data_IF_932605419704
#
_entry.id   IF_932605419704
#
_cell.length_a   1.000
_cell.length_b   1.000
_cell.length_c   1.000
_cell.angle_alpha   90.00
_cell.angle_beta   90.00
_cell.angle_gamma   90.00
#
_symmetry.space_group_name_H-M   'P 1'
#
loop_
_entity.id
_entity.type
_entity.pdbx_description
1 polymer ?
#
# COMPACT_ATOMS: atom_id res chain seq x y z
N UNK A 1 23.28 13.65 -40.42
CA UNK A 1 22.01 12.91 -39.80
C UNK A 1 22.49 11.60 -39.28
N UNK A 2 23.28 10.65 -40.15
CA UNK A 2 23.65 9.54 -39.51
C UNK A 2 24.58 9.15 -38.62
N UNK A 3 25.45 10.55 -37.97
CA UNK A 3 25.96 10.41 -36.77
C UNK A 3 25.19 11.16 -35.45
N UNK A 4 24.00 11.46 -35.78
CA UNK A 4 22.92 11.77 -34.46
C UNK A 4 22.14 10.31 -34.70
N UNK A 5 21.57 9.66 -35.48
CA UNK A 5 21.17 8.75 -35.55
C UNK A 5 21.93 7.81 -34.72
N UNK A 6 23.08 7.53 -34.76
CA UNK A 6 24.44 6.37 -33.82
C UNK A 6 24.56 7.02 -32.85
N UNK A 7 24.16 8.14 -32.23
CA UNK A 7 24.50 8.75 -31.21
C UNK A 7 23.23 8.34 -30.30
N UNK A 8 22.09 8.49 -31.14
CA UNK A 8 20.58 8.08 -29.89
C UNK A 8 20.33 6.39 -29.89
N UNK A 9 21.00 6.18 -31.14
CA UNK A 9 21.10 4.08 -31.02
C UNK A 9 21.76 3.84 -29.36
N UNK A 10 23.28 3.96 -29.79
CA UNK A 10 23.92 4.46 -28.48
C UNK A 10 23.20 4.78 -27.33
N UNK A 11 22.89 6.11 -26.76
CA UNK A 11 22.36 6.27 -25.87
C UNK A 11 21.20 5.26 -25.22
N UNK A 12 19.84 4.89 -26.38
CA UNK A 12 18.94 3.81 -26.25
C UNK A 12 19.72 2.53 -25.67
N UNK A 13 20.85 1.66 -26.14
CA UNK A 13 21.56 0.57 -25.96
C UNK A 13 21.86 1.02 -24.44
N UNK A 14 22.58 2.00 -24.22
CA UNK A 14 23.28 2.05 -22.99
C UNK A 14 22.00 2.36 -21.67
N UNK A 15 20.92 3.04 -22.06
CA UNK A 15 19.84 2.74 -21.12
C UNK A 15 19.27 1.19 -20.91
N UNK A 16 18.64 0.60 -21.81
CA UNK A 16 18.84 -0.88 -21.69
C UNK A 16 19.33 -1.37 -20.98
N UNK A 17 20.69 -1.18 -20.94
CA UNK A 17 21.61 -2.31 -20.29
C UNK A 17 21.54 -1.49 -18.79
N UNK A 18 21.50 -0.51 -18.84
CA UNK A 18 21.11 0.21 -17.19
C UNK A 18 19.69 -0.24 -16.40
N UNK A 19 19.06 -0.27 -17.64
CA UNK A 19 17.85 -1.02 -16.83
C UNK A 19 17.58 -2.60 -17.24
N UNK A 20 18.07 -3.49 -18.04
CA UNK A 20 18.59 -4.34 -17.18
C UNK A 20 19.39 -4.61 -15.69
N UNK A 21 20.47 -4.39 -15.54
CA UNK A 21 21.34 -4.04 -14.49
C UNK A 21 20.52 -3.60 -13.00
N UNK A 22 19.65 -2.82 -13.35
CA UNK A 22 18.89 -2.76 -12.11
C UNK A 22 17.56 -3.86 -12.14
N UNK A 23 17.07 -4.12 -12.80
CA UNK A 23 16.16 -5.50 -12.89
C UNK A 23 16.58 -6.92 -12.15
N UNK A 24 18.53 -6.72 -12.63
CA UNK A 24 18.69 -7.92 -12.17
C UNK A 24 19.02 -7.78 -10.74
N UNK A 25 19.65 -6.78 -10.21
CA UNK A 25 19.85 -6.50 -9.03
C UNK A 25 18.61 -6.31 -8.18
N UNK A 26 17.02 -5.82 -8.69
CA UNK A 26 16.27 -6.29 -7.71
C UNK A 26 15.99 -7.76 -8.02
N UNK A 27 16.15 -8.35 -8.81
CA UNK A 27 15.84 -10.13 -8.49
C UNK A 27 16.47 -10.68 -7.39
N UNK A 28 17.78 -10.36 -7.43
CA UNK A 28 19.10 -10.88 -6.37
C UNK A 28 18.51 -10.13 -5.41
N UNK A 29 17.94 -9.00 -4.82
CA UNK A 29 17.88 -8.62 -3.43
C UNK A 29 16.43 -9.43 -3.51
N UNK A 30 15.57 -9.58 -3.84
CA UNK A 30 14.31 -10.27 -3.90
C UNK A 30 14.29 -11.96 -3.16
N UNK A 31 15.94 -12.42 -4.10
CA UNK A 31 16.03 -13.99 -4.10
C UNK A 31 16.99 -13.59 -2.49
N UNK A 32 18.02 -12.79 -2.26
CA UNK A 32 18.20 -12.62 -0.63
C UNK A 32 17.44 -12.99 -0.03
N UNK A 33 16.52 -11.97 -0.06
CA UNK A 33 15.45 -11.98 1.16
C UNK A 33 14.52 -13.18 1.49
N UNK A 34 13.89 -13.54 0.59
CA UNK A 34 13.52 -15.20 0.51
C UNK A 34 14.50 -16.53 0.96
N UNK A 35 15.93 -16.59 0.38
CA UNK A 35 17.29 -17.32 1.03
C UNK A 35 17.52 -16.98 2.63
N UNK A 36 16.95 -15.83 2.94
CA UNK A 36 17.58 -15.40 4.19
C UNK A 36 16.18 -15.71 5.31
N UNK A 37 15.42 -15.56 5.14
CA UNK A 37 13.80 -16.13 6.18
C UNK A 37 12.78 -15.72 4.82
N UNK A 38 12.49 -17.27 4.58
CA UNK A 38 11.19 -17.65 3.91
C UNK A 38 10.21 -17.36 3.67
N UNK A 39 9.49 -16.83 2.94
CA UNK A 39 8.10 -16.81 3.23
C UNK A 39 6.72 -16.81 4.19
N UNK A 40 6.55 -18.55 4.42
CA UNK A 40 5.88 -19.36 5.36
C UNK A 40 6.28 -18.26 6.54
N UNK A 41 7.67 -18.83 6.57
CA UNK A 41 8.36 -18.39 8.05
C UNK A 41 7.96 -16.68 8.90
N UNK A 42 7.91 -15.65 7.13
CA UNK A 42 7.54 -14.69 7.94
C UNK A 42 6.84 -14.50 8.17
N UNK A 43 5.34 -15.21 7.33
CA UNK A 43 4.39 -15.17 7.64
C UNK A 43 3.54 -15.66 8.78
N UNK A 44 4.14 -16.93 9.59
CA UNK A 44 4.00 -17.40 10.40
C UNK A 44 4.22 -16.27 11.64
N UNK A 45 5.20 -15.98 11.89
CA UNK A 45 5.87 -14.40 12.96
C UNK A 45 4.98 -13.66 13.03
N UNK A 46 4.21 -13.26 11.55
CA UNK A 46 3.45 -11.81 11.31
C UNK A 46 2.41 -12.40 12.27
N UNK A 47 1.54 -13.58 11.90
CA UNK A 47 0.70 -14.41 12.44
C UNK A 47 0.65 -14.53 14.38
N UNK A 48 2.10 -14.91 14.56
CA UNK A 48 2.41 -14.74 16.45
C UNK A 48 2.05 -13.85 16.82
N UNK A 49 2.41 -12.74 16.48
CA UNK A 49 2.13 -11.24 17.16
C UNK A 49 0.44 -11.30 18.00
N UNK A 50 1.24 -10.83 19.22
CA UNK A 50 -0.09 -10.45 20.18
C UNK A 50 -0.91 -9.43 20.08
N UNK A 51 -1.08 -8.59 19.02
CA UNK A 51 -1.98 -7.57 18.16
C UNK A 51 -2.28 -8.17 17.23
N UNK A 52 -2.20 -9.14 16.52
CA UNK A 52 -2.28 -9.58 15.48
C UNK A 52 -4.03 -9.74 15.21
N UNK A 53 -4.44 -9.36 14.40
CA UNK A 53 -5.97 -8.95 13.85
C UNK A 53 -6.74 -10.17 13.07
N UNK A 54 -7.62 -10.37 13.03
CA UNK A 54 -8.12 -11.44 11.84
C UNK A 54 -8.69 -10.64 10.91
N UNK A 55 -9.27 -10.37 9.38
CA UNK A 55 -9.70 -9.52 9.03
C UNK A 55 -11.60 -9.94 9.20
N UNK A 56 -12.11 -10.89 9.70
CA UNK A 56 -13.28 -10.64 10.69
C UNK A 56 -13.56 -10.08 11.65
N UNK A 57 -11.94 -9.20 12.14
CA UNK A 57 -12.37 -8.56 13.83
C UNK A 57 -12.40 -7.43 13.40
N UNK A 58 -12.53 -6.70 11.86
CA UNK A 58 -12.41 -5.39 11.37
C UNK A 58 -13.86 -4.92 11.13
N UNK A 59 -14.37 -3.68 11.19
CA UNK A 59 -15.64 -3.49 10.34
C UNK A 59 -15.26 -3.63 8.99
N UNK A 60 -16.20 -4.04 8.12
CA UNK A 60 -16.07 -4.25 6.62
C UNK A 60 -15.83 -2.75 6.03
N UNK A 61 -16.65 -1.47 6.34
CA UNK A 61 -16.57 -0.08 6.08
C UNK A 61 -14.76 0.00 6.06
N UNK A 62 -13.89 -0.73 6.73
CA UNK A 62 -12.52 -0.31 7.18
C UNK A 62 -11.95 -0.98 5.73
N UNK A 63 -12.69 -2.56 5.36
CA UNK A 63 -11.75 -2.84 4.60
C UNK A 63 -11.87 -2.34 3.46
N UNK A 64 -13.01 -1.87 2.98
CA UNK A 64 -13.63 -0.79 1.73
C UNK A 64 -12.90 0.19 1.72
N UNK A 65 -13.01 0.89 2.85
CA UNK A 65 -11.81 2.16 3.16
C UNK A 65 -10.27 2.20 2.70
N UNK A 66 -9.61 1.05 3.14
CA UNK A 66 -8.35 0.75 2.49
C UNK A 66 -8.04 0.44 1.43
N UNK A 67 -9.13 -0.56 1.16
CA UNK A 67 -8.73 -1.08 -0.56
C UNK A 67 -9.24 0.13 -1.17
N UNK A 68 -9.94 1.01 -1.42
CA UNK A 68 -10.61 1.89 -2.34
C UNK A 68 -9.62 3.23 -1.77
N UNK A 69 -8.56 3.38 -0.85
CA UNK A 69 -7.46 4.97 -1.06
C UNK A 69 -6.26 4.28 -1.59
N UNK A 70 -6.12 2.56 -0.95
CA UNK A 70 -4.83 2.30 -1.16
C UNK A 70 -4.54 1.26 -2.86
N UNK A 71 -5.41 0.70 -3.19
CA UNK A 71 -5.36 -0.17 -4.01
C UNK A 71 -7.09 -0.76 -4.72
N UNK A 72 -8.18 0.37 -5.00
CA UNK A 72 -9.22 0.17 -5.59
C UNK A 72 -9.39 -1.60 -6.61
N UNK A 73 -8.76 -1.59 -6.74
CA UNK A 73 -8.60 -2.94 -8.06
C UNK A 73 -8.04 -4.14 -7.11
N UNK A 74 -7.93 -4.25 -6.25
CA UNK A 74 -7.00 -5.19 -5.11
C UNK A 74 -7.53 -6.75 -5.77
N UNK A 75 -8.74 -7.00 -5.78
CA UNK A 75 -9.51 -7.82 -6.12
C UNK A 75 -8.81 -8.89 -7.40
N UNK A 76 -9.13 -7.80 -8.52
CA UNK A 76 -8.52 -7.87 -9.72
C UNK A 76 -7.18 -7.76 -10.50
N UNK A 77 -6.52 -7.92 -9.71
CA UNK A 77 -5.17 -8.20 -10.04
C UNK A 77 -4.43 -8.65 -9.41
N UNK A 78 -3.19 -9.74 -9.68
CA UNK A 78 -2.39 -10.55 -9.21
C UNK A 78 -0.89 -9.63 -8.57
N UNK A 79 -1.02 -8.94 -7.60
CA UNK A 79 -0.03 -8.12 -7.46
C UNK A 79 0.67 -6.82 -7.46
N UNK A 80 -0.23 -6.70 -9.17
CA UNK A 80 0.80 -5.46 -10.04
C UNK A 80 -0.54 -5.17 -10.41
N UNK A 81 -0.94 -3.88 -10.63
CA UNK A 81 -1.39 -2.87 -11.70
C UNK A 81 -1.57 -2.00 -12.50
N UNK A 82 -1.39 -2.97 -13.18
CA UNK A 82 -0.87 -1.98 -14.82
C UNK A 82 -1.58 -0.90 -15.21
N UNK A 83 -3.35 -1.30 -15.36
CA UNK A 83 -4.23 -0.01 -15.39
C UNK A 83 -3.79 1.19 -14.96
N UNK A 84 -3.31 0.48 -13.20
CA UNK A 84 -3.37 1.71 -12.13
C UNK A 84 -2.16 2.47 -12.77
N UNK A 85 -1.00 1.71 -12.91
CA UNK A 85 0.64 2.60 -12.87
C UNK A 85 0.28 2.88 -14.16
N UNK A 86 -0.74 2.67 -15.51
CA UNK A 86 -0.59 3.43 -16.55
C UNK A 86 -1.65 4.39 -16.29
N UNK A 87 -2.74 4.78 -15.61
CA UNK A 87 -3.59 6.05 -15.33
C UNK A 87 -2.80 6.92 -14.58
N UNK A 88 -1.84 6.45 -13.05
CA UNK A 88 -0.78 7.46 -12.40
C UNK A 88 0.02 7.73 -13.43
N UNK A 89 0.57 7.47 -14.40
CA UNK A 89 1.41 7.67 -15.10
C UNK A 89 0.86 8.85 -16.19
N UNK A 90 -0.08 8.85 -16.47
CA UNK A 90 -1.19 9.57 -17.82
C UNK A 90 -1.12 11.04 -16.54
N UNK A 91 -1.76 10.97 -15.32
CA UNK A 91 -2.63 11.81 -14.75
C UNK A 91 -0.88 12.71 -13.95
N UNK A 92 0.30 11.82 -13.58
CA UNK A 92 1.29 12.23 -13.24
C UNK A 92 1.89 13.36 -14.75
N UNK A 93 1.61 13.23 -15.72
CA UNK A 93 2.24 14.07 -16.85
C UNK A 93 1.59 14.88 -16.93
N UNK A 94 -0.09 15.15 -16.75
CA UNK A 94 -1.01 15.88 -17.01
C UNK A 94 -0.72 16.99 -15.84
N UNK A 95 -0.49 16.49 -14.75
CA UNK A 95 -0.18 17.35 -13.39
C UNK A 95 1.26 18.01 -13.41
N UNK A 96 2.21 17.87 -13.79
CA UNK A 96 3.46 18.01 -14.13
C UNK A 96 4.19 17.42 -12.76
N UNK A 97 3.32 16.70 -12.09
CA UNK A 97 3.91 16.26 -11.01
C UNK A 97 3.20 15.40 -10.37
N UNK A 98 4.03 14.21 -9.23
CA UNK A 98 3.38 12.89 -8.42
C UNK A 98 2.70 13.19 -7.74
N UNK A 99 1.53 12.64 -8.45
CA UNK A 99 0.03 13.34 -7.36
C UNK A 99 -0.84 11.94 -7.27
N UNK A 100 -0.35 11.12 -7.99
CA UNK A 100 -1.41 9.28 -7.86
C UNK A 100 -0.01 8.05 -7.63
N UNK A 101 -0.36 7.92 -6.01
CA UNK A 101 0.61 6.50 -6.11
C UNK A 101 0.19 5.30 -6.89
N UNK A 102 1.32 4.90 -7.61
CA UNK A 102 1.23 3.24 -8.22
C UNK A 102 1.31 2.05 -7.31
N UNK A 103 1.78 1.93 -6.02
CA UNK A 103 2.12 1.09 -5.56
C UNK A 103 0.32 -0.11 -5.07
N UNK A 104 0.15 -1.60 -5.10
CA UNK A 104 -0.51 -2.19 -4.82
C UNK A 104 -0.81 -2.33 -3.32
N UNK A 105 -1.54 -2.68 -2.55
CA UNK A 105 -1.51 -3.29 -1.67
C UNK A 105 -0.34 -4.04 -1.55
N UNK A 106 -0.43 -5.33 -2.39
CA UNK A 106 0.92 -6.58 -2.05
C UNK A 106 2.09 -5.77 -2.06
N UNK A 107 2.42 -4.75 -2.84
CA UNK A 107 3.55 -4.48 -2.63
C UNK A 107 4.03 -3.43 -1.94
N UNK A 108 3.02 -2.99 -0.74
CA UNK A 108 2.85 -2.05 0.18
C UNK A 108 3.49 -3.54 1.20
N UNK A 109 2.82 -4.53 1.10
CA UNK A 109 2.99 -5.75 2.39
C UNK A 109 4.17 -5.91 2.07
N UNK A 110 4.64 -6.39 0.90
CA UNK A 110 6.03 -6.81 0.25
C UNK A 110 7.36 -5.88 0.87
N UNK A 111 7.07 -4.33 1.23
CA UNK A 111 7.93 -3.77 1.35
C UNK A 111 7.92 -3.59 2.69
N UNK A 112 6.84 -3.85 3.41
CA UNK A 112 6.41 -3.42 4.91
C UNK A 112 7.58 -5.26 5.62
N UNK A 113 7.50 -6.14 4.91
CA UNK A 113 7.81 -7.61 5.61
C UNK A 113 9.51 -7.30 5.25
N UNK A 114 9.70 -7.33 4.09
CA UNK A 114 11.22 -7.59 3.65
C UNK A 114 12.07 -6.93 3.46
N UNK A 115 11.44 -5.34 3.14
CA UNK A 115 12.55 -4.43 2.53
C UNK A 115 12.72 -3.04 3.13
N UNK A 116 13.31 -2.42 3.92
CA UNK A 116 13.90 -1.74 4.32
C UNK A 116 14.68 -0.54 3.57
N UNK A 117 14.97 0.96 4.13
CA UNK A 117 15.19 1.96 2.78
C UNK A 117 16.43 1.97 2.22
N UNK A 118 16.67 0.94 1.55
CA UNK A 118 18.23 1.27 0.74
C UNK A 118 17.90 1.12 -0.63
N UNK A 119 18.40 1.61 -1.24
CA UNK A 119 18.18 2.14 -2.64
C UNK A 119 16.93 1.78 -3.48
N UNK A 120 15.71 3.04 -3.50
CA UNK A 120 14.39 3.41 -3.73
C UNK A 120 14.20 2.44 -5.37
N UNK A 121 14.89 2.45 -6.32
CA UNK A 121 14.33 1.67 -7.40
C UNK A 121 14.66 0.49 -7.80
N UNK A 122 15.81 -0.26 -6.92
CA UNK A 122 16.07 -1.60 -7.23
C UNK A 122 14.99 -2.17 -6.23
N UNK A 123 14.86 -1.39 -4.96
CA UNK A 123 14.13 -2.22 -3.91
C UNK A 123 12.91 -2.36 -4.29
N UNK A 124 12.29 -1.35 -5.10
CA UNK A 124 10.95 -1.30 -5.92
C UNK A 124 11.02 -2.39 -7.04
N UNK A 125 11.78 -3.16 -7.74
CA UNK A 125 11.52 -3.64 -8.76
C UNK A 125 11.80 -5.35 -7.51
N UNK A 126 12.45 -5.42 -6.44
CA UNK A 126 12.25 -6.29 -5.16
C UNK A 126 10.83 -6.58 -4.66
N UNK A 127 10.43 -5.78 -4.46
CA UNK A 127 8.99 -5.10 -4.53
C UNK A 127 7.81 -6.33 -5.18
N UNK A 128 8.01 -5.77 -6.57
CA UNK A 128 7.45 -6.42 -7.97
C UNK A 128 7.99 -7.53 -7.81
N UNK A 129 8.47 -8.39 -7.75
CA UNK A 129 9.07 -9.85 -7.85
C UNK A 129 8.88 -10.85 -6.45
N UNK A 130 8.69 -9.72 -5.27
CA UNK A 130 8.33 -10.29 -3.59
C UNK A 130 6.42 -10.39 -3.83
N UNK A 131 5.95 -9.52 -4.30
CA UNK A 131 4.75 -9.33 -4.59
C UNK A 131 3.82 -10.77 -5.23
N UNK A 132 4.60 -10.90 -6.15
CA UNK A 132 3.90 -12.14 -7.40
C UNK A 132 4.32 -13.31 -6.21
N UNK A 133 5.51 -13.35 -5.58
CA UNK A 133 5.79 -14.21 -5.04
C UNK A 133 4.50 -14.58 -3.58
N UNK A 134 4.30 -13.85 -3.21
CA UNK A 134 2.99 -13.40 -2.14
C UNK A 134 1.89 -13.50 -2.51
N UNK A 135 1.25 -13.41 -4.14
CA UNK A 135 -0.08 -13.56 -4.43
C UNK A 135 0.03 -15.46 -5.34
N UNK A 136 1.33 -15.78 -5.38
CA UNK A 136 1.06 -17.30 -5.80
C UNK A 136 1.06 -18.27 -4.42
N UNK A 137 1.27 -17.84 -3.28
CA UNK A 137 1.31 -18.40 -1.98
C UNK A 137 0.26 -17.96 -1.03
N UNK A 138 -0.82 -16.90 -1.25
CA UNK A 138 -1.48 -16.05 -0.68
C UNK A 138 -2.79 -15.81 -0.88
N UNK A 139 -4.00 -16.33 -0.62
CA UNK A 139 -5.33 -15.43 -1.55
C UNK A 139 -5.38 -13.80 -0.99
N UNK A 140 -6.20 -13.05 -1.30
CA UNK A 140 -6.27 -11.89 -1.39
C UNK A 140 -6.89 -11.47 0.09
N UNK A 141 -7.70 -11.93 0.82
CA UNK A 141 -8.26 -11.66 2.24
C UNK A 141 -6.69 -12.01 3.50
N UNK A 142 -6.10 -12.72 2.72
CA UNK A 142 -4.46 -13.48 3.91
C UNK A 142 -3.99 -12.39 3.77
N UNK A 143 -3.75 -11.43 2.36
CA UNK A 143 -2.82 -10.52 1.79
C UNK A 143 -2.82 -9.30 2.83
N UNK A 144 -4.60 -9.02 2.13
CA UNK A 144 -5.17 -8.04 2.85
C UNK A 144 -5.28 -7.86 4.84
N UNK A 145 -5.13 -9.00 5.52
CA UNK A 145 -5.19 -9.19 6.78
C UNK A 145 -3.75 -9.26 7.37
N UNK A 146 -3.12 -9.66 6.49
CA UNK A 146 -0.92 -9.23 6.60
C UNK A 146 -0.54 -8.36 6.63
N UNK A 147 -1.21 -7.18 5.56
CA UNK A 147 -1.24 -5.98 5.43
C UNK A 147 -1.64 -4.96 6.51
N UNK A 148 -2.69 -5.12 7.26
CA UNK A 148 -3.08 -4.45 8.38
C UNK A 148 -2.52 -4.99 9.73
N UNK A 149 -1.97 -6.08 9.45
CA UNK A 149 -0.97 -6.22 11.02
C UNK A 149 0.55 -5.91 10.83
N UNK A 150 0.90 -5.42 9.66
CA UNK A 150 2.48 -5.31 9.31
C UNK A 150 2.33 -3.31 8.64
N UNK A 151 1.19 -2.57 8.54
CA UNK A 151 1.36 -1.24 8.33
C UNK A 151 1.65 -0.54 9.01
N UNK A 152 2.27 0.57 9.14
CA UNK A 152 3.22 1.69 10.03
C UNK A 152 1.54 2.76 10.20
N UNK A 153 1.02 2.90 11.33
CA UNK A 153 0.01 3.89 11.47
C UNK A 153 0.69 4.90 12.25
N UNK A 154 1.52 4.95 12.37
CA UNK A 154 2.52 6.30 13.15
C UNK A 154 2.38 5.52 14.97
N UNK A 155 3.13 6.72 15.90
CA UNK A 155 3.53 6.76 17.26
C UNK A 155 3.76 5.43 17.43
N UNK A 156 4.61 4.37 16.46
CA UNK A 156 5.14 3.00 17.68
C UNK A 156 4.37 1.61 16.67
N UNK A 157 2.77 2.60 16.35
CA UNK A 157 1.83 1.03 16.07
C UNK A 157 2.09 0.82 14.76
N UNK A 158 2.24 -0.71 14.67
CA UNK A 158 2.68 -1.36 13.11
C UNK A 158 1.33 -2.26 12.90
N UNK A 159 0.21 -2.34 13.70
CA UNK A 159 -0.55 -3.27 13.63
C UNK A 159 -2.66 -2.72 13.84
N UNK A 160 -3.01 -2.90 13.25
CA UNK A 160 -4.53 -2.04 12.87
C UNK A 160 -4.92 -1.87 14.58
N UNK A 161 -5.14 -2.77 15.38
CA UNK A 161 -5.55 -3.01 16.90
C UNK A 161 -4.63 -2.23 17.74
N UNK A 162 -3.27 -2.14 17.79
CA UNK A 162 -2.80 -1.11 18.27
C UNK A 162 -3.24 0.59 17.85
N UNK A 163 -3.53 0.69 16.45
CA UNK A 163 -3.80 1.39 15.87
C UNK A 163 -4.99 2.26 16.94
N UNK A 164 -6.20 1.13 16.84
CA UNK A 164 -7.43 0.92 17.09
C UNK A 164 -7.66 1.76 18.57
N UNK A 165 -6.62 1.07 19.27
CA UNK A 165 -6.66 1.07 21.12
C UNK A 165 -5.81 2.53 21.22
N UNK A 166 -5.05 2.85 20.30
CA UNK A 166 -3.81 4.07 20.39
C UNK A 166 -4.98 5.66 20.43
N UNK A 167 -5.85 4.94 19.16
CA UNK A 167 -6.03 6.47 18.88
C UNK A 167 -7.54 6.41 19.67
N UNK A 168 -8.52 5.75 19.77
CA UNK A 168 -9.77 5.86 19.72
C UNK A 168 -10.12 4.96 21.42
N UNK A 169 -9.07 4.14 21.58
CA UNK A 169 -9.55 3.53 22.87
C UNK A 169 -9.96 1.93 22.82
N UNK A 170 -10.99 1.79 21.80
CA UNK A 170 -11.50 0.54 21.24
C UNK A 170 -10.73 -0.64 20.34
N UNK A 171 -10.99 -1.89 20.82
CA UNK A 171 -10.94 -2.92 19.48
C UNK A 171 -11.30 -2.72 18.16
N UNK A 172 -10.55 -3.42 17.53
CA UNK A 172 -10.61 -2.77 15.78
C UNK A 172 -12.41 -3.37 15.34
N UNK A 173 -13.02 -4.33 15.74
CA UNK A 173 -14.44 -4.08 15.84
C UNK A 173 -15.34 -3.67 16.19
N UNK A 174 -15.07 -2.53 16.95
CA UNK A 174 -15.69 -1.54 17.81
C UNK A 174 -15.89 -0.24 17.15
N UNK A 175 -15.13 -0.14 16.46
CA UNK A 175 -14.83 1.21 15.88
C UNK A 175 -15.81 1.47 15.18
N UNK A 176 -16.22 2.70 15.05
CA UNK A 176 -17.24 3.23 13.98
C UNK A 176 -17.04 3.31 12.89
N UNK A 177 -17.86 3.46 11.73
CA UNK A 177 -17.28 3.91 10.16
C UNK A 177 -16.55 5.30 10.15
N UNK A 178 -17.26 6.01 11.17
CA UNK A 178 -16.00 7.28 11.05
C UNK A 178 -14.86 6.78 11.35
N UNK A 179 -14.51 6.37 12.67
CA UNK A 179 -13.33 5.75 13.31
C UNK A 179 -12.70 4.55 12.09
N UNK A 180 -13.38 4.51 11.75
CA UNK A 180 -12.69 3.22 10.60
C UNK A 180 -12.11 3.42 9.27
N UNK A 181 -13.01 4.85 8.41
CA UNK A 181 -12.22 5.59 7.43
C UNK A 181 -11.38 6.11 8.12
N UNK A 182 -11.62 7.27 8.71
CA UNK A 182 -10.21 7.93 9.52
C UNK A 182 -8.67 6.98 9.39
N UNK A 183 -8.87 6.01 10.08
CA UNK A 183 -7.93 5.02 10.00
C UNK A 183 -7.30 4.51 9.10
N UNK A 184 -7.79 4.05 8.34
CA UNK A 184 -7.77 3.68 6.89
C UNK A 184 -7.20 4.83 5.87
N UNK A 185 -6.89 6.08 6.37
CA UNK A 185 -6.16 7.36 5.41
C UNK A 185 -4.94 7.00 6.12
N UNK A 186 -4.89 6.82 7.37
CA UNK A 186 -3.49 7.02 8.21
C UNK A 186 -1.91 6.80 7.62
N UNK A 187 -1.59 5.30 6.76
CA UNK A 187 -1.10 4.53 6.27
C UNK A 187 -0.17 4.76 5.26
N UNK A 188 -0.88 5.91 4.41
CA UNK A 188 -0.35 6.57 3.47
C UNK A 188 1.28 7.62 3.69
N UNK A 189 0.97 8.24 4.66
CA UNK A 189 1.54 9.16 5.47
C UNK A 189 1.80 9.66 6.93
N UNK A 190 1.78 8.26 7.71
CA UNK A 190 1.39 8.28 9.35
C UNK A 190 1.79 9.60 9.82
N UNK A 191 3.12 10.00 9.69
CA UNK A 191 4.02 11.12 10.41
C UNK A 191 3.39 12.45 10.09
N UNK A 192 2.33 12.45 8.53
CA UNK A 192 1.76 13.90 8.32
C UNK A 192 0.02 13.86 8.97
N UNK A 193 -0.31 12.42 8.25
CA UNK A 193 -2.07 12.05 9.11
C UNK A 193 -1.67 11.78 10.62
N UNK A 194 -0.64 12.01 11.27
CA UNK A 194 -1.27 11.52 13.13
C UNK A 194 -2.20 12.20 13.52
N UNK A 195 -2.99 11.44 14.13
CA UNK A 195 -4.28 11.89 14.80
C UNK A 195 -3.93 12.68 16.32
N UNK A 196 -2.72 12.21 16.69
CA UNK A 196 -2.42 13.29 18.09
C UNK A 196 -1.36 15.04 17.56
N UNK A 197 -0.74 14.10 16.61
CA UNK A 197 0.08 15.84 15.91
C UNK A 197 -0.87 16.57 14.95
N UNK A 198 -1.61 15.75 13.97
CA UNK A 198 -2.07 17.11 12.84
C UNK A 198 -3.69 16.60 12.85
N UNK A 199 -4.15 16.56 13.79
CA UNK A 199 -5.54 15.70 13.32
C UNK A 199 -6.71 16.27 12.32
N UNK A 200 -6.17 17.70 12.01
CA UNK A 200 -6.51 18.84 10.86
C UNK A 200 -6.30 18.13 9.22
N UNK A 201 -4.99 17.44 9.25
CA UNK A 201 -4.57 17.04 8.31
C UNK A 201 -5.42 15.67 8.41
N UNK A 202 -5.31 14.70 9.14
CA UNK A 202 -6.01 13.72 9.46
C UNK A 202 -7.26 13.32 8.91
N UNK A 203 -8.32 14.73 9.10
CA UNK A 203 -9.95 14.43 8.82
C UNK A 203 -9.80 15.11 7.52
N UNK A 204 -8.62 16.18 6.70
CA UNK A 204 -8.38 15.92 5.38
C UNK A 204 -8.34 15.12 4.34
N UNK A 205 -7.69 14.32 4.92
CA UNK A 205 -7.30 12.97 4.13
C UNK A 205 -8.37 11.76 4.29
N UNK A 206 -9.41 11.80 5.94
CA UNK A 206 -10.15 10.93 5.92
C UNK A 206 -11.49 11.06 4.96
N UNK A 207 -11.84 12.83 4.91
CA UNK A 207 -12.74 13.04 3.49
C UNK A 207 -12.13 12.62 1.52
N UNK A 208 -10.50 12.78 1.86
CA UNK A 208 -10.22 12.35 0.21
C UNK A 208 -10.33 10.70 0.66
N UNK A 209 -10.55 9.85 1.43
CA UNK A 209 -10.55 8.55 1.62
C UNK A 209 -11.90 8.44 1.54
N UNK A 210 -13.27 9.23 1.73
CA UNK A 210 -14.76 9.00 1.84
C UNK A 210 -15.05 9.45 0.23
N UNK A 211 -14.61 10.28 -0.11
CA UNK A 211 -14.85 10.41 -2.10
C UNK A 211 -14.12 9.24 -2.68
N UNK A 212 -13.27 8.85 -2.54
CA UNK A 212 -12.71 7.71 -3.32
C UNK A 212 -13.66 6.63 -3.05
N UNK A 213 -14.03 6.03 -1.80
CA UNK A 213 -15.27 5.25 -1.69
C UNK A 213 -16.66 5.13 -2.04
N UNK A 214 -16.95 6.72 -2.51
CA UNK A 214 -18.08 6.92 -3.45
C UNK A 214 -17.98 7.38 -4.50
N UNK A 215 -16.34 7.42 -4.84
CA UNK A 215 -15.94 7.71 -6.60
C UNK A 215 -16.26 5.90 -6.93
N UNK A 216 -15.80 4.89 -6.01
CA UNK A 216 -16.04 3.37 -6.14
C UNK A 216 -17.07 2.48 -5.97
N UNK A 217 -18.24 3.29 -5.41
CA UNK A 217 -19.38 2.88 -5.03
C UNK A 217 -19.93 1.73 -3.58
N UNK A 218 -18.37 2.25 -3.41
CA UNK A 218 -18.36 1.57 -1.57
C UNK A 218 -19.24 2.46 -0.49
N UNK A 219 -19.86 3.34 -0.89
CA UNK A 219 -20.82 4.55 -0.38
C UNK A 219 -21.50 5.47 -1.03
N UNK A 220 -22.53 5.64 -0.93
CA UNK A 220 -23.75 6.96 -1.24
C UNK A 220 -22.97 7.91 -0.71
N UNK A 221 -23.19 9.11 -1.21
CA UNK A 221 -23.34 10.60 -0.70
C UNK A 221 -24.06 10.95 0.27
N UNK A 222 -25.48 10.29 0.48
CA UNK A 222 -25.81 10.05 1.62
C UNK A 222 -25.52 9.44 3.04
N UNK A 223 -24.44 8.14 2.95
CA UNK A 223 -23.95 7.29 3.89
C UNK A 223 -22.74 7.95 4.37
N UNK A 224 -21.97 8.91 3.41
CA UNK A 224 -20.99 9.53 3.54
C UNK A 224 -21.53 10.93 4.36
N UNK A 225 -22.27 11.49 4.06
CA UNK A 225 -22.67 12.66 4.73
C UNK A 225 -23.50 12.43 6.55
N UNK A 226 -23.74 11.02 6.24
CA UNK A 226 -24.37 10.86 8.15
C UNK A 226 -23.15 9.82 9.08
N UNK A 227 -22.24 9.54 7.94
CA UNK A 227 -20.53 9.19 8.87
C UNK A 227 -20.30 10.48 9.54
N UNK A 228 -20.25 11.66 8.60
CA UNK A 228 -19.14 12.95 9.04
C UNK A 228 -20.28 13.28 9.52
N UNK A 229 -21.18 13.12 10.29
CA UNK A 229 -22.80 13.69 11.16
C UNK A 229 -22.03 13.22 12.32
N UNK A 230 -21.43 12.33 13.00
CA UNK A 230 -20.77 11.50 14.28
C UNK A 230 -19.89 12.25 14.75
#
# INVERSE_FOLDING_TARGET
>A
MKVIKNIIFVAIVFLISIGLLVVGNGYDMYKDAISKIPLTEKVETIKEKENYTKIEEVPEIYIKAVISVEDHRFYKHNGIDIIAIGRATINDIKAMSFVEGGSTITQQLSKNIYFTQEKKITRKIAEVFMSLEIEKNYNKDEILELYLNTSYFGEGCYTVKEASRKYFGKEPKKMTDYEAIMLAGIPNAPSVYSLTKNPELAKQRQKQVINKMIEYKYLTQSEADKILEQ
#
